data_IF_861489298719
#
_entry.id   IF_861489298719
#
_cell.length_a   1.000
_cell.length_b   1.000
_cell.length_c   1.000
_cell.angle_alpha   90.00
_cell.angle_beta   90.00
_cell.angle_gamma   90.00
#
_symmetry.space_group_name_H-M   'P 1'
#
loop_
_entity.id
_entity.type
_entity.pdbx_description
1 polymer ?
#
# COMPACT_ATOMS: atom_id res chain seq x y z
N UNK A 1 5.80 28.50 30.00
CA UNK A 1 4.53 29.06 30.66
C UNK A 1 3.72 30.20 30.17
N UNK A 2 3.37 30.35 28.66
CA UNK A 2 2.86 31.74 28.19
C UNK A 2 1.36 31.24 27.74
N UNK A 3 0.47 32.52 27.96
CA UNK A 3 -0.75 32.47 27.13
C UNK A 3 -0.55 33.28 25.78
N UNK A 4 -0.89 32.52 24.75
CA UNK A 4 -0.47 33.30 23.47
C UNK A 4 -2.46 33.50 22.87
N UNK A 5 -2.28 34.52 22.35
CA UNK A 5 -3.63 35.18 21.74
C UNK A 5 -3.65 35.36 20.28
N UNK A 6 -3.95 34.99 19.28
CA UNK A 6 -3.65 35.75 17.65
C UNK A 6 -4.88 36.77 17.48
N UNK A 7 -6.14 36.07 18.36
CA UNK A 7 -7.04 37.14 17.70
C UNK A 7 -7.70 36.91 16.39
N UNK A 8 -7.34 37.78 15.02
CA UNK A 8 -8.07 37.82 13.84
C UNK A 8 -7.40 37.96 12.82
N UNK A 9 -7.24 37.56 11.99
CA UNK A 9 -6.10 36.98 11.04
C UNK A 9 -5.21 36.21 10.65
N UNK A 10 -3.94 35.99 10.15
CA UNK A 10 -3.66 34.72 10.08
C UNK A 10 -1.68 35.10 10.92
N UNK A 11 -2.44 34.46 12.37
CA UNK A 11 -0.91 34.35 12.91
C UNK A 11 0.15 33.53 13.19
N UNK A 12 1.21 33.93 13.88
CA UNK A 12 2.29 32.72 14.08
C UNK A 12 2.18 32.68 15.73
N UNK A 13 1.61 31.84 16.60
CA UNK A 13 2.29 31.53 17.72
C UNK A 13 3.44 30.81 17.97
N UNK A 14 3.91 30.95 18.60
CA UNK A 14 5.16 30.54 19.65
C UNK A 14 5.45 30.71 20.88
N UNK A 15 5.18 29.44 22.20
CA UNK A 15 5.20 29.89 23.21
C UNK A 15 6.67 29.81 23.70
N UNK A 16 7.83 28.51 22.57
CA UNK A 16 9.37 28.93 22.87
C UNK A 16 9.25 27.46 24.11
N UNK A 17 9.61 27.57 25.17
CA UNK A 17 10.21 26.58 25.87
C UNK A 17 9.44 26.65 27.08
N UNK A 18 8.48 25.78 27.65
CA UNK A 18 7.26 25.56 28.63
C UNK A 18 6.42 24.71 28.48
N UNK A 19 5.26 25.07 29.29
CA UNK A 19 3.57 24.38 29.08
C UNK A 19 3.31 25.89 28.48
N UNK A 20 2.81 25.77 27.33
CA UNK A 20 2.26 26.76 26.74
C UNK A 20 0.60 26.43 26.55
N UNK A 21 -0.51 27.99 26.65
CA UNK A 21 -1.52 27.97 25.46
C UNK A 21 -1.36 28.85 24.49
N UNK A 22 -1.70 28.20 23.21
CA UNK A 22 -1.90 28.92 22.13
C UNK A 22 -3.41 28.74 21.27
N UNK A 23 -4.19 30.08 21.47
CA UNK A 23 -5.19 30.48 21.28
C UNK A 23 -5.23 31.34 19.88
N UNK A 24 -5.39 30.63 19.07
CA UNK A 24 -5.52 31.21 17.48
C UNK A 24 -6.71 32.31 17.07
N UNK A 25 -8.22 31.15 17.41
CA UNK A 25 -9.20 33.07 16.72
C UNK A 25 -9.39 32.78 15.45
N UNK A 26 -9.89 33.64 14.45
CA UNK A 26 -9.94 33.45 12.97
C UNK A 26 -8.93 33.78 12.01
N UNK A 27 -8.84 33.26 11.00
CA UNK A 27 -7.91 33.09 10.16
C UNK A 27 -7.18 31.80 10.17
N UNK A 28 -5.76 31.69 9.28
CA UNK A 28 -4.92 30.49 9.25
C UNK A 28 -4.24 30.39 9.76
N UNK A 29 -4.21 30.67 10.93
CA UNK A 29 -3.17 30.48 12.08
C UNK A 29 -2.03 29.20 12.05
N UNK A 30 -0.51 29.49 12.49
CA UNK A 30 0.40 28.29 12.90
C UNK A 30 0.96 28.24 14.01
N UNK A 31 0.84 26.91 14.80
CA UNK A 31 1.28 26.91 15.90
C UNK A 31 2.66 26.59 16.30
N UNK A 32 3.51 26.40 16.85
CA UNK A 32 4.81 25.60 17.31
C UNK A 32 4.78 25.25 18.33
N UNK A 33 4.53 23.84 18.29
CA UNK A 33 4.73 22.81 19.33
C UNK A 33 5.90 22.39 19.81
N UNK A 34 6.72 22.65 20.50
CA UNK A 34 8.09 22.13 20.86
C UNK A 34 7.56 21.34 22.58
N UNK A 35 6.85 21.38 23.21
CA UNK A 35 6.66 20.77 24.43
C UNK A 35 5.16 20.17 24.39
N UNK A 36 5.73 18.50 24.65
CA UNK A 36 4.51 17.76 24.91
C UNK A 36 3.39 18.62 25.99
N UNK A 37 3.47 19.07 26.52
CA UNK A 37 2.55 19.83 27.47
C UNK A 37 1.70 21.39 26.94
N UNK A 38 2.35 21.49 25.70
CA UNK A 38 1.37 22.05 24.71
C UNK A 38 -0.07 22.35 24.61
N UNK A 39 -0.77 23.65 24.59
CA UNK A 39 -1.98 23.16 24.33
C UNK A 39 -2.49 24.47 23.40
N UNK A 40 -3.33 23.58 21.93
CA UNK A 40 -3.28 24.25 20.91
C UNK A 40 -5.04 24.75 21.18
N UNK A 41 -5.17 25.52 21.12
CA UNK A 41 -6.68 25.90 21.04
C UNK A 41 -7.47 26.53 19.84
N UNK A 42 -8.36 25.85 19.27
CA UNK A 42 -9.18 26.72 18.28
C UNK A 42 -10.91 26.16 18.01
N UNK A 43 -10.78 27.52 16.96
CA UNK A 43 -12.43 27.38 17.15
C UNK A 43 -13.00 26.63 15.77
N UNK A 44 -13.83 26.47 16.13
CA UNK A 44 -15.21 26.23 14.99
C UNK A 44 -14.87 27.08 13.55
N UNK A 45 -14.52 25.95 12.53
CA UNK A 45 -14.50 27.21 10.93
C UNK A 45 -13.64 28.80 11.67
N UNK A 46 -12.70 28.02 12.22
CA UNK A 46 -11.56 29.78 12.97
C UNK A 46 -10.90 29.52 10.98
N UNK A 47 -10.43 28.92 10.31
CA UNK A 47 -9.41 29.34 9.14
C UNK A 47 -9.36 27.58 9.01
N UNK A 48 -8.45 27.35 8.19
CA UNK A 48 -7.62 26.15 8.26
C UNK A 48 -5.99 26.36 8.38
N UNK A 49 -6.02 25.55 9.49
CA UNK A 49 -4.85 25.90 10.74
C UNK A 49 -3.81 24.66 10.55
N UNK A 50 -2.76 25.08 11.60
CA UNK A 50 -1.26 24.31 11.44
C UNK A 50 -0.67 24.36 12.68
N UNK A 51 -0.29 22.99 12.87
CA UNK A 51 0.70 22.47 14.05
C UNK A 51 2.05 22.20 13.34
N UNK A 52 2.81 22.69 13.58
CA UNK A 52 3.97 22.69 12.86
C UNK A 52 5.04 22.18 14.70
N UNK A 53 5.57 20.82 14.71
CA UNK A 53 6.18 20.63 15.90
C UNK A 53 7.53 19.83 15.61
N UNK A 54 8.10 19.60 16.49
CA UNK A 54 9.42 19.07 17.10
C UNK A 54 9.41 17.81 17.97
N UNK A 55 8.16 17.53 18.38
CA UNK A 55 7.97 16.23 18.97
C UNK A 55 7.82 15.10 17.79
N UNK A 56 8.29 14.09 18.39
CA UNK A 56 8.44 12.60 17.94
C UNK A 56 7.10 12.02 17.65
N UNK A 57 5.68 13.13 18.17
CA UNK A 57 4.59 12.24 17.92
C UNK A 57 3.32 13.65 18.12
N UNK A 58 2.57 13.60 17.58
CA UNK A 58 1.45 14.50 18.04
C UNK A 58 0.44 14.06 17.22
N UNK A 59 -0.97 14.56 17.87
CA UNK A 59 -2.67 14.37 17.30
C UNK A 59 -2.98 15.40 17.55
N UNK A 60 -3.44 15.93 16.36
CA UNK A 60 -4.16 17.01 15.73
C UNK A 60 -5.57 17.42 16.82
N UNK A 61 -5.71 18.24 17.17
CA UNK A 61 -6.77 18.33 18.27
C UNK A 61 -8.03 18.63 17.10
N UNK A 62 -9.46 18.83 17.66
CA UNK A 62 -10.72 19.26 16.27
C UNK A 62 -10.26 20.79 16.28
N UNK A 63 -10.73 20.67 15.01
CA UNK A 63 -10.64 21.99 14.33
C UNK A 63 -9.32 22.26 13.49
N UNK A 64 -7.95 21.43 13.72
CA UNK A 64 -7.09 21.78 13.36
C UNK A 64 -6.59 20.82 11.76
N UNK A 65 -6.60 20.93 10.89
CA UNK A 65 -6.46 20.37 9.35
C UNK A 65 -4.54 19.90 9.29
N UNK A 66 -3.98 20.81 9.44
CA UNK A 66 -2.84 20.65 9.47
C UNK A 66 -1.55 20.49 9.88
N UNK A 67 -1.28 19.12 9.88
CA UNK A 67 0.38 18.54 10.73
C UNK A 67 1.50 19.13 9.77
N UNK A 68 2.50 19.03 10.35
CA UNK A 68 3.79 19.87 10.01
C UNK A 68 4.74 19.27 10.85
N UNK A 69 5.66 18.23 11.14
CA UNK A 69 6.92 17.53 11.50
C UNK A 69 8.54 18.63 10.89
N UNK A 70 9.09 19.17 11.83
CA UNK A 70 10.31 19.77 11.52
C UNK A 70 11.20 19.19 11.99
N UNK A 71 11.15 18.20 12.45
CA UNK A 71 12.11 17.61 12.82
C UNK A 71 12.79 16.63 11.43
N UNK A 72 14.18 15.71 12.29
CA UNK A 72 14.59 14.95 11.18
C UNK A 72 14.62 13.65 12.05
N UNK A 73 14.23 12.60 12.77
CA UNK A 73 13.97 11.63 13.54
C UNK A 73 12.52 10.91 12.54
N UNK A 74 12.36 9.73 13.25
CA UNK A 74 11.04 9.40 13.32
C UNK A 74 9.67 9.96 13.66
N UNK A 75 8.45 10.30 13.05
CA UNK A 75 7.54 10.92 13.82
C UNK A 75 6.35 9.76 13.71
N UNK A 76 5.24 9.95 14.66
CA UNK A 76 4.37 9.54 14.48
C UNK A 76 3.18 10.84 14.48
N UNK A 77 2.48 11.44 13.73
CA UNK A 77 1.09 12.09 12.84
C UNK A 77 0.23 11.70 12.45
N UNK A 78 -0.67 11.72 13.43
CA UNK A 78 -1.94 11.37 13.31
C UNK A 78 -2.91 12.59 13.35
N UNK A 79 -4.04 12.66 12.88
CA UNK A 79 -5.15 13.87 12.01
C UNK A 79 -6.34 13.67 13.21
N UNK A 80 -7.46 14.08 12.87
CA UNK A 80 -8.70 13.97 13.28
C UNK A 80 -9.79 13.43 12.40
N UNK A 81 -10.67 14.13 12.67
CA UNK A 81 -11.90 13.74 11.81
C UNK A 81 -12.52 14.64 10.27
N UNK A 82 -11.21 15.54 10.42
CA UNK A 82 -11.68 16.28 9.10
C UNK A 82 -10.36 16.28 8.32
N UNK A 83 -10.68 16.69 6.95
CA UNK A 83 -9.54 16.70 5.62
C UNK A 83 -8.13 17.30 6.18
N UNK A 84 -7.36 16.08 6.74
CA UNK A 84 -6.14 16.46 7.27
C UNK A 84 -4.72 16.71 6.47
N UNK A 85 -4.26 17.31 6.25
CA UNK A 85 -2.87 17.26 5.34
C UNK A 85 -1.52 16.89 6.62
N UNK A 86 -0.69 16.29 6.38
CA UNK A 86 -0.02 15.50 7.57
C UNK A 86 1.13 15.70 6.31
N UNK A 87 2.47 16.27 7.21
CA UNK A 87 3.73 15.84 6.61
C UNK A 87 4.60 15.91 7.47
N UNK A 88 4.90 14.84 6.84
CA UNK A 88 6.30 14.09 8.01
C UNK A 88 7.59 14.24 7.61
N UNK A 89 8.94 14.18 7.74
CA UNK A 89 10.62 14.56 7.91
C UNK A 89 10.94 13.56 6.83
N UNK A 90 12.00 13.40 7.20
CA UNK A 90 13.41 12.78 6.48
C UNK A 90 13.64 11.07 7.51
N UNK A 91 12.85 10.83 8.38
CA UNK A 91 13.07 9.42 9.53
C UNK A 91 12.03 8.62 8.82
N UNK A 92 11.73 7.32 9.28
CA UNK A 92 10.76 6.39 9.41
C UNK A 92 9.54 6.80 10.08
N UNK A 93 8.34 7.19 9.61
CA UNK A 93 7.44 7.86 10.01
C UNK A 93 6.10 7.40 9.89
N UNK A 94 5.31 7.29 10.78
CA UNK A 94 3.91 6.88 11.00
C UNK A 94 2.88 7.60 11.08
N UNK A 95 2.01 7.69 10.00
CA UNK A 95 1.10 9.07 9.58
C UNK A 95 -0.30 8.49 9.32
N UNK A 96 -1.33 9.02 10.13
CA UNK A 96 -2.55 8.34 9.92
C UNK A 96 -3.41 9.26 10.00
N UNK A 97 -4.36 9.63 9.02
CA UNK A 97 -5.46 10.88 8.73
C UNK A 97 -6.31 10.49 9.77
N UNK A 98 -6.77 9.35 10.41
CA UNK A 98 -7.60 9.66 11.79
C UNK A 98 -8.53 8.16 12.10
N UNK A 99 -9.63 9.18 12.88
CA UNK A 99 -10.89 7.68 12.48
C UNK A 99 -12.27 8.91 12.36
N UNK A 100 -11.51 9.89 11.62
CA UNK A 100 -12.85 10.34 10.89
C UNK A 100 -12.78 9.79 9.03
N UNK A 101 -13.72 10.18 8.90
CA UNK A 101 -14.00 10.54 7.06
C UNK A 101 -13.13 11.62 6.60
N UNK A 102 -12.57 12.25 6.84
CA UNK A 102 -11.75 13.24 6.06
C UNK A 102 -11.07 12.76 5.05
N UNK A 103 -11.37 13.66 3.80
CA UNK A 103 -10.28 13.23 2.96
C UNK A 103 -8.99 13.70 2.71
N UNK A 104 -7.86 12.95 3.05
CA UNK A 104 -6.58 13.40 3.90
C UNK A 104 -5.34 13.12 2.86
N UNK A 105 -4.57 14.05 2.65
CA UNK A 105 -3.10 13.90 2.10
C UNK A 105 -2.29 13.36 3.17
N UNK A 106 -1.36 12.88 2.95
CA UNK A 106 -0.40 12.25 3.70
C UNK A 106 1.11 12.02 2.79
N UNK A 107 2.01 13.18 3.87
CA UNK A 107 3.05 13.00 2.92
C UNK A 107 4.50 12.72 3.66
N UNK A 108 4.75 11.34 3.34
CA UNK A 108 5.84 10.65 4.57
C UNK A 108 7.21 11.31 3.93
N UNK A 109 7.61 11.71 3.04
CA UNK A 109 8.62 12.31 3.14
C UNK A 109 9.89 10.94 2.47
N UNK A 110 11.21 11.16 3.51
CA UNK A 110 12.09 10.33 3.21
C UNK A 110 12.30 9.50 4.14
N UNK A 111 12.59 8.25 4.07
CA UNK A 111 12.47 7.02 5.03
C UNK A 111 11.85 5.99 4.85
N UNK A 112 11.55 4.81 5.76
CA UNK A 112 10.96 4.08 5.42
C UNK A 112 9.64 3.83 6.11
N UNK A 113 8.49 5.22 5.08
CA UNK A 113 7.19 5.31 5.88
C UNK A 113 6.05 4.42 6.02
N UNK A 114 5.26 4.63 6.79
CA UNK A 114 4.01 3.67 7.26
C UNK A 114 3.03 5.02 6.81
N UNK A 115 2.11 4.65 5.85
CA UNK A 115 0.78 5.65 5.63
C UNK A 115 -0.62 5.28 5.61
N UNK A 116 -1.53 5.73 6.39
CA UNK A 116 -2.31 5.15 6.84
C UNK A 116 -3.42 6.37 6.70
N UNK A 117 -4.72 6.44 5.64
CA UNK A 117 -5.21 7.99 5.32
C UNK A 117 -6.42 7.31 6.63
N UNK A 118 -7.10 6.08 6.66
CA UNK A 118 -7.85 5.75 7.23
C UNK A 118 -9.01 6.14 6.67
N UNK A 119 -10.32 6.18 7.44
CA UNK A 119 -11.72 6.05 6.16
C UNK A 119 -11.68 7.46 5.81
N UNK A 120 -11.99 7.55 4.26
CA UNK A 120 -12.42 9.02 3.00
C UNK A 120 -11.70 8.37 2.23
N UNK A 121 -11.65 9.43 1.16
CA UNK A 121 -10.93 9.22 0.08
C UNK A 121 -9.55 9.53 0.39
N UNK A 122 -8.33 9.54 0.10
CA UNK A 122 -7.11 9.61 0.82
C UNK A 122 -5.88 9.82 -0.58
N UNK A 123 -5.19 10.49 -0.12
CA UNK A 123 -3.69 10.80 -0.89
C UNK A 123 -2.51 10.72 -0.02
N UNK A 124 -2.00 9.75 -0.73
CA UNK A 124 -0.75 8.96 -0.09
C UNK A 124 0.69 9.22 -1.17
N UNK A 125 1.46 9.56 -0.52
CA UNK A 125 2.57 10.32 -0.99
C UNK A 125 4.15 9.65 -0.05
N UNK A 126 4.86 8.26 -0.70
CA UNK A 126 5.48 8.12 0.75
C UNK A 126 6.92 8.46 0.35
N UNK A 127 7.70 9.30 -1.00
CA UNK A 127 8.71 9.67 -1.33
C UNK A 127 9.79 9.07 -1.68
N UNK A 128 11.01 8.68 -0.77
CA UNK A 128 12.07 8.09 -1.06
C UNK A 128 12.05 6.81 0.32
N UNK A 129 12.54 5.80 0.22
CA UNK A 129 13.00 4.71 0.76
C UNK A 129 11.76 3.73 0.66
N UNK A 130 11.87 2.79 1.36
CA UNK A 130 10.47 1.27 1.46
C UNK A 130 9.49 1.51 2.04
N UNK A 131 8.68 2.30 1.26
CA UNK A 131 7.09 2.92 2.41
C UNK A 131 5.91 1.64 1.71
N UNK A 132 5.08 1.44 3.19
CA UNK A 132 3.82 1.05 2.92
C UNK A 132 3.04 2.10 3.43
N UNK A 133 1.62 1.53 2.32
CA UNK A 133 0.38 2.25 2.02
C UNK A 133 -0.93 1.48 2.94
N UNK A 134 -1.42 1.91 3.63
CA UNK A 134 -2.74 0.91 3.97
C UNK A 134 -3.49 1.70 2.82
N UNK A 135 -4.15 0.77 2.27
CA UNK A 135 -5.53 1.38 1.20
C UNK A 135 -6.81 0.60 1.34
N UNK A 136 -7.55 1.37 2.30
CA UNK A 136 -8.87 0.56 2.74
C UNK A 136 -9.87 0.95 1.84
N UNK A 137 -9.81 2.44 1.13
CA UNK A 137 -10.98 2.87 0.19
C UNK A 137 -10.30 2.53 -1.38
N UNK A 138 -11.34 2.18 -1.94
CA UNK A 138 -11.69 2.45 -3.72
C UNK A 138 -11.17 3.49 -3.99
N UNK A 139 -11.13 4.55 -3.45
CA UNK A 139 -10.99 6.02 -4.03
C UNK A 139 -9.82 6.09 -3.75
N UNK A 140 -8.86 5.52 -2.68
CA UNK A 140 -7.39 5.93 -2.19
C UNK A 140 -6.46 6.33 -3.56
N UNK A 141 -5.95 7.08 -3.37
CA UNK A 141 -4.77 7.64 -4.45
C UNK A 141 -3.14 7.19 -3.50
N UNK A 142 -2.15 6.40 -4.30
CA UNK A 142 -1.13 6.10 -3.92
C UNK A 142 -0.45 6.41 -4.99
N UNK A 143 0.84 7.63 -4.46
CA UNK A 143 1.28 8.48 -5.06
C UNK A 143 2.86 8.05 -4.96
N UNK A 144 4.15 7.24 -5.80
CA UNK A 144 4.66 6.96 -5.72
C UNK A 144 6.08 7.99 -7.13
N UNK A 145 7.24 7.75 -6.79
CA UNK A 145 8.40 8.23 -7.39
C UNK A 145 8.97 7.13 -8.26
N UNK A 146 9.71 7.82 -9.18
CA UNK A 146 10.45 6.57 -10.28
C UNK A 146 11.77 6.47 -9.09
N UNK A 147 11.90 5.05 -9.00
CA UNK A 147 13.56 4.47 -7.89
C UNK A 147 13.13 5.44 -6.73
N UNK A 148 11.85 5.27 -6.62
CA UNK A 148 11.57 6.17 -4.90
C UNK A 148 12.31 4.53 -3.98
N UNK A 149 11.72 3.73 -3.75
CA UNK A 149 12.23 2.51 -3.15
C UNK A 149 11.86 1.17 -3.93
N UNK A 150 11.34 0.61 -2.95
CA UNK A 150 10.70 -0.99 -2.94
C UNK A 150 9.21 -0.92 -2.28
N UNK A 151 8.40 -0.49 -2.96
CA UNK A 151 7.22 -0.22 -2.09
C UNK A 151 5.76 -0.85 -2.08
N UNK A 152 5.31 -0.90 -0.53
CA UNK A 152 3.87 -2.35 -0.52
C UNK A 152 2.99 -0.88 -0.40
N UNK A 153 1.82 -1.74 -1.14
CA UNK A 153 0.47 -1.69 -1.22
C UNK A 153 -0.09 -2.52 0.11
N UNK A 154 -0.24 -2.01 1.27
CA UNK A 154 -1.68 -3.52 2.21
C UNK A 154 -2.84 -3.10 1.78
N UNK A 155 -3.72 -4.04 1.81
CA UNK A 155 -5.04 -3.47 1.40
C UNK A 155 -6.17 -4.96 2.00
N UNK A 156 -7.31 -4.14 2.25
CA UNK A 156 -8.42 -5.19 2.42
C UNK A 156 -9.80 -4.91 1.10
N UNK A 157 -9.17 -4.52 0.45
CA UNK A 157 -10.26 -4.46 -0.62
C UNK A 157 -10.58 -5.66 -1.57
N UNK A 158 -11.39 -5.94 -1.78
CA UNK A 158 -11.46 -6.79 -2.78
C UNK A 158 -11.27 -7.54 -3.86
N UNK A 159 -10.64 -6.28 -4.64
CA UNK A 159 -9.77 -6.39 -5.90
C UNK A 159 -8.44 -5.03 -5.78
N UNK A 160 -7.31 -4.65 -6.17
CA UNK A 160 -6.36 -3.82 -6.10
C UNK A 160 -5.49 -3.95 -7.31
N UNK A 161 -4.88 -3.11 -8.11
CA UNK A 161 -4.13 -3.03 -8.86
C UNK A 161 -2.92 -1.86 -8.50
N UNK A 162 -1.79 -2.31 -8.75
CA UNK A 162 -0.50 -1.43 -8.14
C UNK A 162 -0.15 -0.74 -9.68
N UNK A 163 -0.27 0.66 -9.15
CA UNK A 163 0.07 2.20 -9.77
C UNK A 163 1.52 1.71 -10.71
N UNK A 164 1.98 2.68 -11.43
CA UNK A 164 3.12 2.75 -11.66
C UNK A 164 4.54 2.62 -10.26
N UNK A 165 5.42 2.59 -10.43
CA UNK A 165 6.53 2.14 -9.13
C UNK A 165 5.95 2.06 -7.79
N UNK A 166 4.85 0.97 -8.18
CA UNK A 166 5.26 0.20 -6.84
C UNK A 166 5.35 -1.17 -6.71
N UNK A 167 5.67 -1.98 -6.12
CA UNK A 167 6.31 -3.31 -6.48
C UNK A 167 6.07 -4.35 -5.55
N UNK A 168 5.06 -4.11 -4.45
CA UNK A 168 4.78 -4.81 -3.37
C UNK A 168 3.30 -4.76 -3.23
N UNK A 169 2.26 -5.48 -3.66
CA UNK A 169 0.84 -5.67 -3.60
C UNK A 169 0.53 -6.90 -2.32
N UNK A 170 0.23 -6.68 -0.83
CA UNK A 170 0.09 -8.06 0.33
C UNK A 170 -1.67 -7.49 0.33
N UNK A 171 -2.87 -8.58 0.47
CA UNK A 171 -4.17 -8.70 0.79
C UNK A 171 -3.75 -9.41 2.10
N UNK A 172 -4.38 -8.54 3.43
CA UNK A 172 -5.18 -9.45 4.29
C UNK A 172 -6.21 -9.65 4.99
N UNK A 173 -7.20 -9.77 3.92
CA UNK A 173 -8.60 -10.26 4.45
C UNK A 173 -8.91 -11.88 4.03
N UNK A 174 -10.01 -12.45 4.44
CA UNK A 174 -10.21 -13.57 3.91
C UNK A 174 -11.16 -14.07 2.98
N UNK A 175 -11.45 -12.75 2.06
CA UNK A 175 -12.41 -13.25 1.47
C UNK A 175 -12.01 -13.32 0.05
N UNK A 176 -12.54 -13.55 -0.97
CA UNK A 176 -11.87 -13.44 -2.35
C UNK A 176 -11.52 -12.25 -2.67
N UNK A 177 -10.04 -12.15 -3.84
CA UNK A 177 -8.99 -11.08 -3.48
C UNK A 177 -9.04 -11.36 -5.11
N UNK A 178 -8.77 -9.83 -6.00
CA UNK A 178 -8.41 -9.45 -7.07
C UNK A 178 -7.03 -8.80 -7.03
N UNK A 179 -5.93 -9.51 -7.15
CA UNK A 179 -4.62 -8.25 -7.07
C UNK A 179 -4.03 -8.14 -8.52
N UNK A 180 -3.67 -7.31 -8.98
CA UNK A 180 -3.06 -6.74 -10.21
C UNK A 180 -1.61 -6.06 -10.24
N UNK A 181 -0.54 -6.96 -10.61
CA UNK A 181 0.94 -5.68 -10.83
C UNK A 181 0.84 -5.15 -11.93
N UNK A 182 2.22 -4.43 -12.35
CA UNK A 182 2.01 -3.59 -12.94
C UNK A 182 3.62 -4.08 -14.38
N UNK A 183 4.12 -3.29 -14.99
CA UNK A 183 5.57 -3.82 -15.72
C UNK A 183 6.77 -4.06 -15.05
N UNK A 184 6.63 -3.76 -13.57
CA UNK A 184 8.15 -4.09 -12.74
C UNK A 184 7.89 -5.39 -12.44
N UNK A 185 9.28 -6.07 -11.42
CA UNK A 185 8.93 -6.88 -10.97
C UNK A 185 8.16 -7.77 -9.52
N UNK A 186 6.92 -7.57 -9.66
CA UNK A 186 5.94 -7.41 -8.10
C UNK A 186 6.21 -8.63 -7.42
N UNK A 187 5.74 -8.13 -5.80
CA UNK A 187 5.84 -9.28 -5.24
C UNK A 187 4.20 -9.31 -4.95
N UNK A 188 3.27 -10.22 -5.30
CA UNK A 188 2.05 -10.27 -4.93
C UNK A 188 1.57 -11.53 -3.68
N UNK A 189 1.18 -11.08 -2.84
CA UNK A 189 0.69 -11.91 -1.69
C UNK A 189 -1.49 -11.57 -1.49
N UNK A 190 -1.84 -13.30 -1.86
CA UNK A 190 -3.17 -13.20 -1.78
C UNK A 190 -3.26 -12.99 -0.39
N UNK A 191 -4.65 -13.57 0.21
CA UNK A 191 -5.06 -14.22 1.73
C UNK A 191 -5.66 -15.28 1.83
N UNK A 192 -6.63 -15.38 2.78
CA UNK A 192 -7.08 -17.00 2.70
C UNK A 192 -8.29 -17.59 1.72
N UNK A 193 -8.61 -16.36 1.18
CA UNK A 193 -9.69 -16.31 0.09
C UNK A 193 -9.26 -16.81 -1.15
N UNK A 194 -10.19 -17.26 -2.27
CA UNK A 194 -9.98 -17.99 -3.47
C UNK A 194 -9.56 -16.84 -4.33
N UNK A 195 -8.42 -16.84 -4.46
CA UNK A 195 -8.36 -15.20 -5.35
C UNK A 195 -7.57 -15.46 -6.39
N UNK A 196 -7.23 -14.29 -7.59
CA UNK A 196 -6.98 -13.73 -8.40
C UNK A 196 -6.10 -13.16 -8.57
N UNK A 197 -4.44 -13.66 -9.12
CA UNK A 197 -3.31 -12.95 -8.65
C UNK A 197 -3.11 -13.02 -10.40
N UNK A 198 -2.68 -11.40 -10.99
CA UNK A 198 -2.28 -11.55 -12.59
C UNK A 198 -0.91 -10.72 -11.93
N UNK A 199 0.28 -10.86 -11.86
CA UNK A 199 1.45 -10.54 -12.45
C UNK A 199 1.84 -9.24 -12.99
N UNK A 200 1.17 -9.67 -14.03
CA UNK A 200 1.66 -8.33 -14.89
C UNK A 200 2.74 -8.54 -16.39
N UNK A 201 2.97 -7.81 -16.45
CA UNK A 201 4.82 -8.06 -17.14
C UNK A 201 5.89 -7.61 -16.33
N UNK A 202 6.67 -8.85 -16.37
CA UNK A 202 8.01 -8.84 -15.44
C UNK A 202 8.92 -9.67 -14.93
N UNK A 203 9.12 -10.29 -13.84
CA UNK A 203 9.85 -11.10 -13.66
C UNK A 203 8.85 -11.25 -11.85
N UNK A 204 8.00 -12.22 -11.70
CA UNK A 204 6.76 -11.30 -10.92
C UNK A 204 7.28 -12.54 -9.86
N UNK A 205 6.96 -12.57 -8.84
CA UNK A 205 6.50 -13.66 -7.41
C UNK A 205 5.23 -13.36 -6.56
N UNK A 206 4.43 -14.54 -6.82
CA UNK A 206 3.13 -14.64 -6.77
C UNK A 206 2.82 -15.52 -5.51
N UNK A 207 2.11 -15.58 -4.30
CA UNK A 207 1.47 -16.15 -3.60
C UNK A 207 0.21 -16.41 -3.20
N UNK A 208 -0.06 -17.61 -3.73
CA UNK A 208 -2.00 -17.50 -3.43
C UNK A 208 -2.75 -16.85 -2.15
N UNK A 209 -1.68 -17.83 -1.03
CA UNK A 209 -2.57 -18.21 0.01
C UNK A 209 -2.80 -19.36 0.55
N UNK A 210 -4.06 -19.08 0.99
CA UNK A 210 -4.67 -20.23 1.30
C UNK A 210 -6.19 -20.14 0.65
N UNK A 211 -6.47 -21.44 0.09
CA UNK A 211 -7.87 -21.02 -0.80
C UNK A 211 -7.72 -22.43 -2.34
N UNK A 212 -8.81 -21.89 -3.11
CA UNK A 212 -8.35 -22.25 -4.40
C UNK A 212 -8.20 -20.89 -5.46
N UNK A 213 -6.98 -20.87 -5.53
CA UNK A 213 -6.13 -19.30 -6.11
C UNK A 213 -5.75 -19.68 -7.76
N UNK A 214 -6.22 -18.45 -8.28
CA UNK A 214 -6.24 -18.97 -9.72
C UNK A 214 -4.90 -17.53 -10.56
N UNK A 215 -3.64 -18.07 -11.03
CA UNK A 215 -2.68 -17.01 -11.54
C UNK A 215 -2.86 -17.09 -12.83
N UNK A 216 -3.04 -15.69 -13.01
CA UNK A 216 -3.42 -15.05 -14.15
C UNK A 216 -2.47 -14.96 -15.24
N UNK A 217 -1.93 -15.22 -16.87
CA UNK A 217 -1.02 -14.93 -17.30
C UNK A 217 -1.65 -14.41 -19.04
N UNK A 218 -1.10 -13.42 -19.35
CA UNK A 218 -1.62 -13.07 -20.72
C UNK A 218 0.29 -12.63 -21.25
N UNK A 219 0.08 -12.21 -22.58
CA UNK A 219 1.01 -12.47 -23.45
C UNK A 219 2.67 -11.28 -22.90
N UNK A 220 3.51 -12.04 -22.77
CA UNK A 220 5.06 -11.06 -22.14
C UNK A 220 4.46 -10.76 -21.01
N UNK A 221 4.32 -12.17 -20.22
CA UNK A 221 3.98 -11.95 -18.11
C UNK A 221 5.43 -12.16 -18.26
N UNK A 222 6.17 -12.93 -18.78
CA UNK A 222 7.92 -12.77 -18.57
C UNK A 222 8.08 -14.41 -17.45
N UNK A 223 9.14 -14.00 -16.29
CA UNK A 223 9.61 -15.30 -15.91
C UNK A 223 9.25 -15.42 -14.23
N UNK A 224 8.12 -15.59 -14.19
CA UNK A 224 7.30 -15.60 -13.03
C UNK A 224 7.69 -16.87 -11.93
N UNK A 225 7.29 -16.83 -10.50
CA UNK A 225 7.57 -17.56 -9.80
C UNK A 225 5.97 -17.60 -9.03
N UNK A 226 5.69 -18.73 -8.65
CA UNK A 226 4.65 -19.26 -7.88
C UNK A 226 5.45 -20.19 -6.24
N UNK A 227 4.95 -19.43 -5.45
CA UNK A 227 5.64 -19.94 -4.60
C UNK A 227 5.01 -20.91 -3.26
N UNK A 228 3.33 -21.01 -3.43
CA UNK A 228 2.55 -22.03 -2.92
C UNK A 228 1.61 -23.04 -3.58
N UNK A 229 1.64 -22.53 -5.05
CA UNK A 229 0.83 -22.97 -5.84
C UNK A 229 0.41 -25.20 -5.17
N UNK A 230 -0.50 -25.38 -5.26
CA UNK A 230 -1.36 -26.28 -4.73
C UNK A 230 -2.10 -26.92 -5.99
N UNK A 231 -1.28 -27.94 -6.47
CA UNK A 231 -2.24 -28.84 -7.53
C UNK A 231 -3.09 -29.94 -7.16
N UNK A 232 -3.29 -30.03 -5.73
CA UNK A 232 -4.42 -31.23 -5.55
C UNK A 232 -6.18 -30.89 -5.58
N UNK A 233 -6.42 -31.70 -6.61
CA UNK A 233 -7.48 -31.71 -6.93
C UNK A 233 -8.85 -32.10 -5.58
N UNK A 234 -8.42 -32.33 -4.89
CA UNK A 234 -8.91 -33.04 -3.51
C UNK A 234 -8.95 -31.69 -2.26
N UNK A 235 -8.14 -30.69 -2.19
CA UNK A 235 -7.95 -29.66 -1.18
C UNK A 235 -7.29 -28.27 -1.76
N UNK A 236 -7.72 -27.45 -2.18
CA UNK A 236 -6.99 -26.01 -2.26
C UNK A 236 -6.39 -25.81 -3.78
N UNK A 237 -7.61 -26.93 -4.62
CA UNK A 237 -6.60 -26.25 -5.99
C UNK A 237 -6.37 -25.08 -6.39
N UNK A 238 -5.13 -24.86 -7.08
CA UNK A 238 -4.92 -23.84 -7.59
C UNK A 238 -5.30 -24.19 -9.58
N UNK A 239 -5.35 -22.53 -10.08
CA UNK A 239 -4.62 -22.86 -11.46
C UNK A 239 -4.29 -21.98 -11.94
N UNK A 240 -3.76 -22.42 -13.49
CA UNK A 240 -2.61 -21.43 -13.99
C UNK A 240 -3.98 -21.17 -14.94
N UNK A 241 -4.39 -19.63 -15.67
CA UNK A 241 -5.01 -19.24 -16.18
C UNK A 241 -4.07 -18.84 -17.53
N UNK A 242 -4.30 -19.40 -18.51
CA UNK A 242 -3.17 -19.58 -20.04
C UNK A 242 -4.29 -18.96 -21.11
N UNK A 243 -5.66 -19.07 -20.69
CA UNK A 243 -6.37 -18.98 -21.75
C UNK A 243 -6.51 -17.56 -22.92
N UNK A 244 -5.94 -16.47 -22.35
CA UNK A 244 -5.63 -15.31 -22.69
C UNK A 244 -4.36 -15.44 -23.60
N UNK A 245 -3.67 -16.61 -23.72
CA UNK A 245 -2.28 -17.05 -24.58
C UNK A 245 -2.97 -17.23 -25.53
N UNK A 246 -4.32 -17.88 -25.95
CA UNK A 246 -4.90 -18.55 -27.11
C UNK A 246 -4.27 -19.88 -26.99
N UNK A 247 -4.07 -20.95 -25.96
CA UNK A 247 -3.73 -22.26 -25.49
C UNK A 247 -4.91 -22.91 -25.51
N UNK A 248 -5.33 -24.05 -26.80
CA UNK A 248 -6.43 -24.67 -26.05
C UNK A 248 -6.30 -26.30 -25.43
N UNK A 249 -7.18 -27.06 -25.49
CA UNK A 249 -6.94 -28.41 -25.49
C UNK A 249 -6.44 -29.23 -26.54
N UNK A 250 -6.33 -28.80 -27.40
CA UNK A 250 -6.24 -29.46 -28.62
C UNK A 250 -4.89 -28.94 -28.86
N UNK A 251 -3.87 -27.72 -28.68
CA UNK A 251 -2.90 -27.49 -28.98
C UNK A 251 -1.72 -27.40 -27.47
N UNK A 252 -2.48 -27.52 -26.27
CA UNK A 252 -1.80 -27.59 -25.58
C UNK A 252 -0.30 -27.72 -25.35
N UNK A 253 -0.37 -29.74 -25.68
CA UNK A 253 1.27 -30.22 -25.94
C UNK A 253 2.51 -29.51 -26.90
N UNK A 254 1.72 -28.62 -27.45
CA UNK A 254 2.29 -28.08 -28.49
C UNK A 254 3.01 -26.85 -28.15
N UNK A 255 2.08 -26.14 -26.83
CA UNK A 255 2.71 -24.80 -26.78
C UNK A 255 2.95 -24.84 -25.12
N UNK A 256 2.96 -25.85 -24.23
CA UNK A 256 3.41 -25.92 -23.01
C UNK A 256 3.94 -26.90 -22.81
N UNK A 257 5.34 -26.51 -22.30
CA UNK A 257 6.50 -27.85 -21.88
C UNK A 257 6.56 -27.66 -20.26
N UNK A 258 6.42 -28.44 -19.53
CA UNK A 258 6.49 -28.95 -18.32
C UNK A 258 7.54 -29.76 -17.79
N UNK A 259 8.38 -29.30 -17.35
CA UNK A 259 9.69 -30.14 -16.56
C UNK A 259 10.29 -29.64 -14.93
N UNK A 260 10.89 -31.12 -15.13
CA UNK A 260 11.59 -31.01 -13.26
C UNK A 260 13.21 -29.57 -13.67
N UNK A 261 13.20 -28.89 -12.49
CA UNK A 261 14.41 -28.10 -12.62
C UNK A 261 14.80 -27.73 -11.15
N UNK A 262 15.68 -29.40 -10.38
CA UNK A 262 15.97 -28.96 -9.12
C UNK A 262 14.90 -29.25 -8.31
N UNK A 263 14.37 -28.78 -7.36
CA UNK A 263 13.51 -28.66 -6.58
C UNK A 263 11.92 -28.50 -7.21
N UNK A 264 11.80 -27.44 -8.39
CA UNK A 264 10.83 -27.18 -8.52
C UNK A 264 10.37 -27.22 -10.02
N UNK A 265 9.27 -27.53 -10.70
CA UNK A 265 8.46 -27.60 -11.71
C UNK A 265 8.55 -26.43 -12.50
N UNK A 266 8.94 -26.28 -13.79
CA UNK A 266 9.24 -25.31 -14.79
C UNK A 266 7.90 -25.40 -15.66
N UNK A 267 6.95 -24.50 -15.81
CA UNK A 267 6.09 -24.31 -17.12
C UNK A 267 6.81 -23.37 -17.89
N UNK A 268 7.03 -23.81 -19.44
CA UNK A 268 7.28 -22.99 -20.41
C UNK A 268 6.10 -22.81 -21.80
N UNK A 269 5.72 -21.15 -21.85
CA UNK A 269 5.09 -21.02 -22.98
C UNK A 269 5.70 -20.07 -23.91
N UNK A 270 6.30 -20.30 -24.94
CA UNK A 270 6.51 -19.63 -26.17
C UNK A 270 8.31 -19.24 -24.81
N UNK A 271 8.24 -17.78 -24.96
CA UNK A 271 9.82 -17.29 -23.99
C UNK A 271 9.21 -17.25 -23.14
N UNK A 272 8.30 -17.30 -22.59
CA UNK A 272 7.62 -16.94 -20.99
C UNK A 272 7.82 -18.69 -20.19
N UNK A 273 7.97 -18.11 -19.10
CA UNK A 273 8.17 -18.77 -17.94
C UNK A 273 7.10 -19.07 -16.73
N UNK A 274 6.90 -19.99 -16.07
CA UNK A 274 6.37 -20.09 -14.87
C UNK A 274 7.06 -20.82 -13.63
N UNK A 275 7.56 -20.69 -12.81
CA UNK A 275 8.30 -21.49 -11.96
C UNK A 275 7.66 -21.99 -10.50
N UNK A 276 6.76 -23.17 -10.36
CA UNK A 276 6.07 -23.68 -9.29
C UNK A 276 7.30 -23.92 -7.91
N UNK A 277 7.61 -23.39 -6.97
CA UNK A 277 8.48 -23.32 -6.31
C UNK A 277 8.13 -25.07 -5.36
N UNK A 278 8.75 -25.40 -5.04
CA UNK A 278 8.56 -26.75 -4.37
C UNK A 278 8.22 -28.11 -4.73
N UNK A 279 7.29 -27.95 -5.71
CA UNK A 279 7.01 -29.11 -6.67
C UNK A 279 7.99 -29.83 -7.38
N UNK A 280 8.34 -30.81 -6.91
CA UNK A 280 9.62 -31.76 -7.01
C UNK A 280 9.10 -32.51 -8.35
N UNK A 281 7.51 -32.82 -8.88
CA UNK A 281 7.59 -34.09 -9.65
C UNK A 281 6.81 -33.30 -10.52
N UNK A 282 6.97 -33.07 -11.93
CA UNK A 282 6.11 -31.97 -12.97
C UNK A 282 5.23 -33.34 -13.55
N UNK A 283 5.50 -34.37 -13.44
CA UNK A 283 4.44 -35.16 -13.75
C UNK A 283 3.35 -35.02 -12.87
N UNK A 284 3.03 -34.24 -11.73
CA UNK A 284 1.75 -33.68 -10.93
C UNK A 284 0.81 -33.04 -11.30
N UNK A 285 1.63 -31.77 -12.46
CA UNK A 285 1.00 -30.61 -12.69
C UNK A 285 0.78 -31.40 -14.60
N UNK A 286 -0.36 -31.41 -14.81
CA UNK A 286 -1.21 -31.75 -15.79
C UNK A 286 -2.03 -31.12 -16.37
N UNK A 287 -2.83 -31.14 -17.79
CA UNK A 287 -3.55 -30.11 -18.13
C UNK A 287 -5.09 -30.10 -17.20
N UNK A 288 -5.58 -30.53 -16.31
CA UNK A 288 -6.27 -29.91 -15.10
C UNK A 288 -6.30 -28.90 -14.45
N UNK A 289 -4.62 -28.34 -14.12
CA UNK A 289 -4.08 -27.54 -13.44
C UNK A 289 -3.99 -26.08 -14.29
N UNK A 290 -4.86 -26.41 -15.67
CA UNK A 290 -4.66 -24.83 -16.72
C UNK A 290 -5.79 -24.83 -16.71
N UNK A 291 -5.98 -23.25 -16.73
CA UNK A 291 -7.65 -22.73 -17.59
C UNK A 291 -7.01 -22.24 -19.01
N UNK A 292 -7.82 -22.96 -19.87
CA UNK A 292 -7.39 -22.66 -21.32
C UNK A 292 -8.36 -22.43 -21.82
N UNK A 293 -8.08 -21.46 -23.33
CA UNK A 293 -9.33 -21.05 -24.30
C UNK A 293 -9.79 -22.28 -25.34
N UNK A 294 -10.98 -21.74 -25.10
CA UNK A 294 -12.52 -22.56 -25.86
C UNK A 294 -11.79 -22.66 -27.27
#
# INVERSE_FOLDING_TARGET
DDILIGGAGNDLLNGGQGVDTMIGGTGNDMYIVDNAGDVVVEGLNAGVDRVHTLLSSYTLGASLENLSYAGTGAFHGIGNSLNNQITGGGGNDILSGGNGLGDDILIGGAGNDLLNGGQGVDTMIGGTGNDMYIVDNAGDVVIEGLNAGVDRVHTLLSSYTLGASLENLSYAGTDAFMGTGNGLANTITGGTGNDVLTGGAGNDTLVGGLGNDTFMFAAGFGNDRILDFDANPTGGQDLLNIAALGVTAANFAANVAIADVGADTLVTIGADSIRLVGIADATTITQTDFILAV
#
